data_IF_382897490162
#
_entry.id   IF_382897490162
#
_cell.length_a   1.000
_cell.length_b   1.000
_cell.length_c   1.000
_cell.angle_alpha   90.00
_cell.angle_beta   90.00
_cell.angle_gamma   90.00
#
_symmetry.space_group_name_H-M   'P 1'
#
loop_
_entity.id
_entity.type
_entity.pdbx_description
1 polymer ?
#
# COMPACT_ATOMS: atom_id res chain seq x y z
N UNK A 1 4.80 -14.33 1.27
CA UNK A 1 3.37 -14.97 1.39
C UNK A 1 2.37 -14.09 1.84
N UNK A 2 2.45 -13.60 3.14
CA UNK A 2 1.48 -12.36 2.97
C UNK A 2 1.49 -11.39 2.55
N UNK A 3 2.57 -10.35 2.04
CA UNK A 3 2.11 -9.07 1.03
C UNK A 3 1.39 -10.23 -0.34
N UNK A 4 2.27 -11.01 -1.02
CA UNK A 4 0.96 -11.54 -1.60
C UNK A 4 -0.72 -11.76 -1.38
N UNK A 5 -0.97 -12.24 -0.12
CA UNK A 5 -2.42 -12.56 -0.10
C UNK A 5 -3.04 -11.04 -0.17
N UNK A 6 -2.59 -10.25 0.73
CA UNK A 6 -3.11 -8.98 0.91
C UNK A 6 -3.36 -8.09 -0.71
N UNK A 7 -2.01 -8.61 -1.20
CA UNK A 7 -1.78 -7.28 -2.59
C UNK A 7 -2.94 -8.26 -3.62
N UNK A 8 -3.36 -9.63 -3.62
CA UNK A 8 -3.92 -10.48 -4.28
C UNK A 8 -5.80 -9.55 -4.09
N UNK A 9 -6.00 -9.52 -2.74
CA UNK A 9 -7.44 -9.07 -2.54
C UNK A 9 -8.19 -7.78 -2.15
N UNK A 10 -6.58 -6.36 -2.36
CA UNK A 10 -6.40 -5.29 -2.11
C UNK A 10 -6.19 -4.53 -3.53
N UNK A 11 -5.54 -5.02 -4.26
CA UNK A 11 -4.97 -5.11 -5.79
C UNK A 11 -5.48 -3.54 -6.14
N UNK A 12 -6.88 -3.47 -6.11
CA UNK A 12 -7.24 -2.16 -7.02
C UNK A 12 -7.07 -1.16 -6.08
N UNK A 13 -7.85 -1.49 -4.80
CA UNK A 13 -7.08 -0.11 -3.48
C UNK A 13 -6.16 0.31 -3.77
N UNK A 14 -4.93 -0.49 -4.28
CA UNK A 14 -3.37 0.12 -3.92
C UNK A 14 -3.05 0.67 -5.17
N UNK A 15 -3.75 0.40 -6.62
CA UNK A 15 -3.46 0.97 -7.51
C UNK A 15 -4.29 2.04 -7.98
N UNK A 16 -5.57 2.34 -7.73
CA UNK A 16 -5.78 3.36 -7.10
C UNK A 16 -6.07 4.50 -6.05
N UNK A 17 -4.53 4.08 -5.16
CA UNK A 17 -3.35 5.22 -4.59
C UNK A 17 -4.75 5.24 -3.26
N UNK A 18 -5.83 4.47 -2.88
CA UNK A 18 -6.76 4.47 -1.94
C UNK A 18 -6.59 3.40 -0.93
N UNK A 19 -6.38 4.24 0.22
CA UNK A 19 -6.21 3.07 1.66
C UNK A 19 -7.74 2.67 1.53
N UNK A 20 -7.74 0.74 1.63
CA UNK A 20 -9.01 0.11 2.22
C UNK A 20 -9.56 0.77 3.09
N UNK A 21 -11.21 0.61 3.34
CA UNK A 21 -11.84 0.70 4.50
C UNK A 21 -12.12 -0.59 5.42
N UNK A 22 -12.21 -0.16 6.30
CA UNK A 22 -12.17 -1.50 7.74
C UNK A 22 -12.96 -2.92 7.14
N UNK A 23 -14.02 -2.34 6.38
CA UNK A 23 -14.87 -3.74 6.04
C UNK A 23 -14.04 -4.83 5.12
N UNK A 24 -13.35 -3.75 4.46
CA UNK A 24 -12.27 -4.54 3.20
C UNK A 24 -11.22 -5.47 3.67
N UNK A 25 -10.53 -4.33 4.79
CA UNK A 25 -9.48 -5.41 5.54
C UNK A 25 -10.12 -6.47 6.19
N UNK A 26 -11.29 -6.12 6.64
CA UNK A 26 -11.93 -7.31 7.37
C UNK A 26 -12.28 -8.55 6.55
N UNK A 27 -12.94 -8.42 5.16
CA UNK A 27 -13.12 -9.68 3.97
C UNK A 27 -11.40 -9.53 3.54
N UNK A 28 -10.72 -9.24 3.42
CA UNK A 28 -9.36 -9.62 3.26
C UNK A 28 -8.96 -10.86 3.99
N UNK A 29 -9.28 -10.34 5.48
CA UNK A 29 -8.66 -11.18 6.47
C UNK A 29 -9.83 -12.72 7.04
N UNK A 30 -10.78 -12.75 6.07
CA UNK A 30 -11.66 -13.61 5.75
C UNK A 30 -11.70 -14.77 4.90
N UNK A 31 -10.89 -14.42 3.89
CA UNK A 31 -10.72 -14.73 2.74
C UNK A 31 -9.16 -15.38 2.67
N UNK A 32 -8.31 -15.14 3.16
CA UNK A 32 -6.92 -15.03 3.71
C UNK A 32 -6.87 -16.13 5.46
N UNK A 33 -7.00 -17.30 5.39
CA UNK A 33 -6.71 -17.59 6.45
C UNK A 33 -4.97 -17.76 7.06
N UNK A 34 -3.75 -17.54 6.29
CA UNK A 34 -2.68 -17.20 6.47
C UNK A 34 -2.31 -16.17 7.53
N UNK A 35 -3.03 -14.82 7.09
CA UNK A 35 -3.00 -13.48 7.57
C UNK A 35 -3.77 -13.57 9.12
N UNK A 36 -4.86 -14.23 9.35
CA UNK A 36 -5.23 -14.57 10.57
C UNK A 36 -4.19 -15.51 11.13
N UNK A 37 -3.78 -16.41 10.64
CA UNK A 37 -2.73 -17.52 11.49
C UNK A 37 -1.70 -16.47 12.03
N UNK A 38 -0.97 -16.05 11.45
CA UNK A 38 0.20 -14.80 11.50
C UNK A 38 -0.34 -13.74 12.75
N UNK A 39 -1.66 -13.72 13.01
CA UNK A 39 -1.73 -12.92 13.92
C UNK A 39 -2.34 -11.42 13.31
N UNK A 40 -2.37 -11.01 12.04
CA UNK A 40 -2.56 -10.14 11.18
C UNK A 40 -4.41 -9.69 11.80
N UNK A 41 -4.22 -8.42 12.33
CA UNK A 41 -5.72 -7.68 12.20
C UNK A 41 -6.25 -6.47 11.11
N UNK A 42 -7.00 -6.06 10.91
CA UNK A 42 -7.51 -5.16 9.48
C UNK A 42 -6.80 -3.88 10.04
N UNK A 43 -5.87 -3.39 11.13
CA UNK A 43 -4.99 -2.47 11.46
C UNK A 43 -3.61 -2.85 10.56
N UNK A 44 -2.90 -3.83 10.96
CA UNK A 44 -2.16 -4.05 10.10
C UNK A 44 -2.30 -4.57 8.68
N UNK A 45 -3.13 -5.25 8.19
CA UNK A 45 -3.47 -4.95 6.77
C UNK A 45 -3.60 -3.37 5.79
N UNK A 46 -4.61 -2.70 6.61
CA UNK A 46 -4.63 -1.04 6.40
C UNK A 46 -3.42 -0.39 6.79
N UNK A 47 -2.41 -0.81 7.22
CA UNK A 47 -0.90 0.12 7.63
C UNK A 47 -0.31 -0.10 5.80
N UNK A 48 0.08 -1.56 5.80
CA UNK A 48 0.37 -2.30 4.87
C UNK A 48 0.06 -1.66 3.47
N UNK A 49 -1.29 -1.30 3.30
CA UNK A 49 -1.54 -0.72 1.75
C UNK A 49 -1.66 0.87 1.65
N UNK A 50 -1.37 1.38 3.31
CA UNK A 50 -1.19 2.69 3.29
C UNK A 50 0.53 3.38 2.99
N UNK A 51 1.64 2.18 3.23
CA UNK A 51 2.50 2.19 2.89
C UNK A 51 3.22 1.90 1.52
N UNK A 52 2.15 0.70 1.09
CA UNK A 52 2.28 0.54 -0.23
C UNK A 52 2.47 1.50 -1.42
N UNK A 53 0.92 2.61 -0.73
CA UNK A 53 0.47 3.67 -1.27
C UNK A 53 1.38 4.73 -1.62
N UNK A 54 1.97 5.12 -0.19
CA UNK A 54 2.72 5.72 -0.31
C UNK A 54 4.16 5.84 -0.91
N UNK A 55 4.41 4.61 -1.41
CA UNK A 55 5.73 3.99 -2.06
C UNK A 55 5.42 4.44 -3.51
N UNK A 56 4.59 4.31 -3.87
CA UNK A 56 4.17 4.09 -5.54
C UNK A 56 3.95 5.45 -5.34
N UNK A 57 3.29 6.35 -4.95
CA UNK A 57 3.50 8.24 -4.91
C UNK A 57 4.58 8.53 -5.30
N UNK A 58 5.50 8.09 -3.92
CA UNK A 58 7.10 8.87 -4.21
C UNK A 58 7.65 8.29 -5.49
N UNK A 59 7.57 6.64 -5.96
CA UNK A 59 7.97 6.40 -7.25
C UNK A 59 7.66 7.53 -8.54
N UNK A 60 5.96 7.80 -8.46
CA UNK A 60 5.81 8.48 -9.15
C UNK A 60 6.44 9.64 -9.41
N UNK A 61 6.28 10.48 -8.35
CA UNK A 61 7.14 11.91 -8.12
C UNK A 61 8.97 12.01 -8.57
N UNK A 62 9.55 10.69 -8.50
CA UNK A 62 10.60 10.55 -8.96
C UNK A 62 10.74 10.43 -10.33
N UNK A 63 9.86 9.76 -11.04
CA UNK A 63 9.75 9.80 -12.66
C UNK A 63 9.07 10.97 -13.21
N UNK A 64 8.42 11.96 -12.57
CA UNK A 64 8.43 13.79 -13.04
C UNK A 64 9.29 13.77 -14.26
N UNK A 65 9.37 14.36 -15.13
CA UNK A 65 9.84 15.02 -16.16
C UNK A 65 11.66 15.72 -15.49
N UNK A 66 12.85 15.31 -16.00
CA UNK A 66 13.80 15.92 -15.31
C UNK A 66 14.22 17.15 -15.19
N UNK A 67 13.14 18.08 -14.84
CA UNK A 67 13.57 19.23 -15.09
C UNK A 67 13.04 19.99 -13.39
N UNK A 68 12.22 19.32 -12.94
CA UNK A 68 11.66 19.68 -11.97
C UNK A 68 12.34 19.21 -10.63
N UNK A 69 13.61 17.98 -10.72
CA UNK A 69 13.79 17.01 -9.86
C UNK A 69 15.38 17.67 -9.14
N UNK A 70 16.14 18.81 -10.29
CA UNK A 70 17.18 19.38 -10.15
C UNK A 70 16.79 20.68 -9.11
N UNK A 71 15.52 21.21 -8.96
CA UNK A 71 15.37 22.38 -7.73
C UNK A 71 15.37 21.94 -6.29
N UNK A 72 14.90 20.24 -6.35
CA UNK A 72 14.92 20.15 -5.18
C UNK A 72 16.26 19.63 -4.46
N UNK A 73 17.41 19.97 -5.13
CA UNK A 73 18.80 19.06 -4.20
C UNK A 73 19.52 20.65 -3.75
N UNK A 74 18.94 21.51 -4.08
CA UNK A 74 20.06 22.85 -3.09
C UNK A 74 20.13 23.25 -2.05
N UNK A 75 18.80 22.82 -1.19
CA UNK A 75 18.67 23.06 0.50
C UNK A 75 18.68 21.74 0.98
N UNK A 76 19.65 21.25 1.70
CA UNK A 76 20.09 20.58 2.72
C UNK A 76 21.45 21.17 3.04
#
# INVERSE_FOLDING_TARGET
AERAAVESHLVQNIMELRVPAKADCERCLELCPLLVTNRRDWRAVKFYCHNRIQLLKKTQQRQGPPALTLLRRVIQ
#
